data_IF_556270501509
#
_entry.id   IF_556270501509
#
_cell.length_a   1.000
_cell.length_b   1.000
_cell.length_c   1.000
_cell.angle_alpha   90.00
_cell.angle_beta   90.00
_cell.angle_gamma   90.00
#
_symmetry.space_group_name_H-M   'P 1'
#
loop_
_entity.id
_entity.type
_entity.pdbx_description
1 polymer ?
#
# COMPACT_ATOMS: atom_id res chain seq x y z
N UNK A 1 -9.00 -8.12 -17.03
CA UNK A 1 -7.75 -7.91 -16.31
C UNK A 1 -8.34 -8.35 -14.96
N UNK A 2 -7.05 -9.39 -14.96
CA UNK A 2 -7.30 -10.19 -13.39
C UNK A 2 -6.86 -8.94 -12.33
N UNK A 3 -7.41 -9.59 -11.17
CA UNK A 3 -7.09 -8.40 -9.69
C UNK A 3 -5.81 -8.95 -9.39
N UNK A 4 -4.97 -10.41 -9.71
CA UNK A 4 -3.90 -10.41 -9.86
C UNK A 4 -2.67 -9.51 -10.23
N UNK A 5 -3.20 -9.26 -11.64
CA UNK A 5 -2.23 -8.77 -12.50
C UNK A 5 -1.75 -6.85 -12.34
N UNK A 6 -3.08 -6.25 -11.60
CA UNK A 6 -3.69 -5.26 -11.14
C UNK A 6 -2.28 -4.78 -9.43
N UNK A 7 -2.83 -6.07 -9.13
CA UNK A 7 -2.05 -5.95 -7.93
C UNK A 7 -0.38 -6.15 -8.08
N UNK A 8 0.23 -6.50 -8.99
CA UNK A 8 1.36 -6.56 -9.58
C UNK A 8 2.08 -5.11 -9.97
N UNK A 9 1.36 -4.88 -10.79
CA UNK A 9 1.27 -3.22 -11.15
C UNK A 9 1.30 -2.10 -10.14
N UNK A 10 0.59 -2.43 -9.56
CA UNK A 10 0.33 -1.66 -7.58
C UNK A 10 2.13 -1.61 -7.46
N UNK A 11 2.41 -2.56 -7.32
CA UNK A 11 3.50 -2.94 -6.42
C UNK A 11 4.71 -2.57 -7.17
N UNK A 12 4.65 -2.37 -8.77
CA UNK A 12 6.04 -2.05 -9.39
C UNK A 12 6.05 -0.78 -9.31
N UNK A 13 4.70 -0.03 -9.50
CA UNK A 13 4.57 1.47 -9.71
C UNK A 13 5.16 2.10 -8.04
N UNK A 14 4.87 1.10 -7.12
CA UNK A 14 4.61 1.74 -5.72
C UNK A 14 6.15 1.69 -5.38
N UNK A 15 7.18 0.79 -5.84
CA UNK A 15 8.37 0.34 -5.81
C UNK A 15 9.34 1.57 -6.52
N UNK A 16 8.96 2.42 -7.84
CA UNK A 16 9.49 3.40 -8.49
C UNK A 16 9.25 4.36 -7.57
N UNK A 17 8.57 4.93 -7.22
CA UNK A 17 7.91 5.87 -5.77
C UNK A 17 8.81 5.66 -5.06
N UNK A 18 9.10 4.44 -4.08
CA UNK A 18 10.30 4.56 -2.86
C UNK A 18 11.60 4.50 -3.75
N UNK A 19 11.84 3.80 -5.09
CA UNK A 19 13.50 4.17 -5.62
C UNK A 19 13.63 5.32 -5.72
N UNK A 20 13.03 6.27 -6.23
CA UNK A 20 13.30 7.33 -6.18
C UNK A 20 13.56 8.30 -5.03
N UNK A 21 13.04 8.26 -4.12
CA UNK A 21 13.49 8.95 -2.98
C UNK A 21 14.40 8.59 -2.06
N UNK A 22 14.46 6.71 -2.42
CA UNK A 22 15.53 6.16 -1.33
C UNK A 22 16.63 6.72 -2.30
N UNK A 23 17.24 6.64 -3.60
CA UNK A 23 18.14 6.14 -3.97
C UNK A 23 18.93 7.73 -5.49
N UNK A 24 17.59 8.45 -5.02
CA UNK A 24 17.54 9.68 -6.16
C UNK A 24 17.28 9.10 -7.71
N UNK A 25 16.05 9.97 -8.46
CA UNK A 25 15.79 9.68 -9.75
C UNK A 25 15.41 10.84 -10.50
N UNK A 26 14.93 10.60 -11.10
CA UNK A 26 14.11 11.18 -12.37
C UNK A 26 12.44 11.50 -11.10
N UNK A 27 11.66 12.85 -11.36
CA UNK A 27 10.82 13.26 -10.89
C UNK A 27 9.65 11.99 -11.66
N UNK A 28 9.90 11.92 -12.90
CA UNK A 28 8.78 11.06 -13.64
C UNK A 28 8.38 9.93 -13.17
N UNK A 29 9.57 9.02 -12.40
CA UNK A 29 9.64 7.95 -11.15
C UNK A 29 8.32 8.25 -10.34
N UNK A 30 8.32 9.27 -9.55
CA UNK A 30 7.48 10.11 -8.48
C UNK A 30 5.82 10.05 -8.93
N UNK A 31 5.99 10.48 -9.92
CA UNK A 31 4.31 10.58 -10.70
C UNK A 31 3.77 9.10 -11.04
N UNK A 32 4.52 8.59 -12.18
CA UNK A 32 4.05 6.88 -12.22
C UNK A 32 3.69 6.43 -10.80
N UNK A 33 5.08 6.38 -10.08
CA UNK A 33 4.53 5.70 -8.56
C UNK A 33 2.88 5.79 -7.89
N UNK A 34 2.83 7.44 -8.25
CA UNK A 34 1.22 7.50 -7.28
C UNK A 34 0.12 6.70 -8.02
N UNK A 35 0.46 6.28 -8.84
CA UNK A 35 -0.83 5.04 -9.75
C UNK A 35 -0.78 4.31 -8.89
N UNK A 36 0.06 3.46 -8.66
CA UNK A 36 0.18 2.57 -6.62
C UNK A 36 -1.38 2.99 -6.06
N UNK A 37 -1.41 4.15 -5.82
CA UNK A 37 -2.84 4.73 -4.68
C UNK A 37 -3.80 4.07 -5.17
N UNK A 38 -4.55 4.73 -6.35
CA UNK A 38 -6.02 4.15 -6.70
C UNK A 38 -5.96 2.46 -6.87
N UNK A 39 -4.85 2.02 -7.64
CA UNK A 39 -4.64 0.51 -7.83
C UNK A 39 -4.98 -0.15 -5.91
N UNK A 40 -4.23 0.24 -5.48
CA UNK A 40 -3.98 -0.36 -4.39
C UNK A 40 -5.72 -0.29 -3.31
N UNK A 41 -6.10 1.41 -3.68
CA UNK A 41 -7.84 1.49 -2.97
C UNK A 41 -8.40 0.24 -3.80
N UNK A 42 -8.75 0.51 -4.97
CA UNK A 42 -9.53 -0.72 -6.11
C UNK A 42 -9.55 -1.97 -5.39
N UNK A 43 -8.04 -2.80 -5.53
CA UNK A 43 -8.22 -4.02 -5.05
C UNK A 43 -8.07 -4.52 -3.55
N UNK A 44 -7.78 -3.16 -2.87
CA UNK A 44 -8.41 -3.35 -1.42
C UNK A 44 -9.86 -3.55 -1.16
N UNK A 45 -11.09 -2.45 -1.93
CA UNK A 45 -12.13 -2.54 -1.80
C UNK A 45 -12.90 -3.99 -2.45
N UNK A 46 -12.58 -4.43 -3.57
CA UNK A 46 -12.73 -5.94 -3.98
C UNK A 46 -12.65 -6.54 -3.09
N UNK A 47 -11.42 -7.13 -2.81
CA UNK A 47 -11.16 -7.65 -1.58
C UNK A 47 -11.66 -7.63 0.17
N UNK A 48 -12.47 -6.63 -0.26
CA UNK A 48 -13.10 -6.60 1.29
C UNK A 48 -14.66 -6.81 0.58
N UNK A 49 -15.51 -6.48 -0.28
CA UNK A 49 -16.39 -6.54 -1.04
C UNK A 49 -16.73 -8.54 -0.97
N UNK A 50 -15.70 -9.00 -0.64
CA UNK A 50 -15.72 -11.05 -1.04
C UNK A 50 -15.38 -11.12 0.44
N UNK A 51 -14.59 -10.90 1.48
CA UNK A 51 -14.52 -11.09 2.76
C UNK A 51 -15.93 -11.21 3.28
N UNK A 52 -15.88 -12.46 4.06
CA UNK A 52 -16.92 -13.21 5.11
C UNK A 52 -16.87 -12.63 6.54
N UNK A 53 -15.22 -12.13 6.62
CA UNK A 53 -14.80 -11.94 7.87
C UNK A 53 -13.75 -10.46 7.84
N UNK A 54 -14.59 -8.97 8.27
CA UNK A 54 -13.55 -8.27 8.16
C UNK A 54 -12.70 -7.92 9.30
N UNK A 55 -12.55 -8.67 10.46
CA UNK A 55 -11.52 -8.44 11.56
C UNK A 55 -10.40 -9.42 10.88
N UNK A 56 -11.09 -10.47 10.33
CA UNK A 56 -9.85 -11.27 9.56
C UNK A 56 -8.26 -11.00 8.59
N UNK A 57 -9.73 -9.74 7.60
CA UNK A 57 -9.45 -9.24 6.30
C UNK A 57 -8.60 -7.82 7.46
N UNK A 58 -8.54 -7.18 8.49
CA UNK A 58 -7.99 -6.15 8.77
C UNK A 58 -6.71 -6.79 9.53
N UNK A 59 -7.15 -7.89 10.03
CA UNK A 59 -5.57 -8.07 10.20
C UNK A 59 -4.36 -8.71 9.68
N UNK A 60 -5.01 -9.68 8.99
CA UNK A 60 -3.90 -9.35 7.19
C UNK A 60 -3.48 -8.25 6.79
N UNK A 61 -4.36 -7.20 6.88
CA UNK A 61 -4.35 -5.93 6.56
C UNK A 61 -2.87 -5.32 6.58
N UNK A 62 -3.21 -5.69 8.51
CA UNK A 62 -2.06 -4.59 9.24
C UNK A 62 -0.88 -5.38 8.91
N UNK A 63 -0.67 -6.78 9.47
CA UNK A 63 0.62 -7.43 9.58
C UNK A 63 1.25 -7.05 8.06
N UNK A 64 0.69 -6.81 7.23
CA UNK A 64 1.43 -6.41 5.62
C UNK A 64 1.97 -5.12 5.78
N UNK A 65 1.13 -3.73 6.07
CA UNK A 65 1.24 -2.60 6.73
C UNK A 65 2.20 -2.06 7.50
N UNK A 66 2.24 -2.93 8.57
CA UNK A 66 3.71 -3.46 9.19
C UNK A 66 4.83 -3.93 8.53
N UNK A 67 4.73 -4.73 7.88
CA UNK A 67 6.00 -5.54 7.72
C UNK A 67 6.75 -4.28 6.15
N UNK A 68 5.87 -3.55 5.90
CA UNK A 68 6.47 -2.46 4.88
C UNK A 68 6.85 -1.50 5.23
N UNK A 69 6.21 -1.05 6.65
CA UNK A 69 6.68 0.26 7.56
C UNK A 69 8.05 -0.15 7.95
N UNK A 70 8.30 -1.76 8.53
CA UNK A 70 9.14 -1.88 9.37
C UNK A 70 11.14 -1.65 8.60
N UNK A 71 11.27 -1.58 7.39
CA UNK A 71 12.78 -1.50 6.51
C UNK A 71 12.76 0.40 7.05
N UNK A 72 11.56 1.24 6.57
CA UNK A 72 12.17 2.67 6.85
C UNK A 72 12.19 2.56 8.36
N UNK A 73 11.63 1.90 9.14
CA UNK A 73 12.00 2.98 10.48
C UNK A 73 12.98 1.77 11.17
N UNK A 74 13.73 0.70 10.40
CA UNK A 74 14.83 -0.32 10.73
C UNK A 74 16.27 0.70 10.21
N UNK A 75 16.15 1.60 9.09
CA UNK A 75 17.26 2.19 8.67
C UNK A 75 16.83 3.86 8.95
N UNK A 76 16.34 4.29 9.72
CA UNK A 76 16.01 5.53 10.36
C UNK A 76 15.31 6.62 9.34
N UNK A 77 14.73 5.87 8.06
CA UNK A 77 15.02 7.30 7.25
C UNK A 77 13.68 7.36 7.48
N UNK A 78 13.19 8.88 7.62
CA UNK A 78 11.91 9.73 7.78
C UNK A 78 11.03 9.72 6.72
N UNK A 79 10.44 8.45 6.31
CA UNK A 79 9.03 8.00 5.76
C UNK A 79 8.05 8.55 6.13
N UNK A 80 7.02 8.85 5.42
CA UNK A 80 5.43 8.94 5.51
C UNK A 80 4.98 7.68 5.68
N UNK A 81 3.80 7.36 6.39
CA UNK A 81 3.37 6.27 6.88
C UNK A 81 2.83 5.66 5.27
N UNK A 82 3.15 4.25 5.09
CA UNK A 82 2.36 3.56 3.91
C UNK A 82 1.18 3.67 3.75
N UNK A 83 0.85 3.81 2.75
CA UNK A 83 -0.37 3.46 1.92
C UNK A 83 -1.30 2.42 2.94
N UNK A 84 -0.94 1.42 2.77
CA UNK A 84 -1.64 0.42 3.65
C UNK A 84 -1.98 0.73 4.84
N UNK A 85 -1.59 1.49 5.63
CA UNK A 85 -1.32 2.01 7.34
C UNK A 85 -2.71 2.87 7.03
N UNK A 86 -2.38 3.54 5.91
CA UNK A 86 -3.89 4.54 5.79
C UNK A 86 -5.18 4.25 5.77
N UNK A 87 -4.85 3.03 4.58
CA UNK A 87 -5.78 2.10 4.29
C UNK A 87 -6.53 1.57 5.71
N UNK A 88 -5.53 0.77 6.36
CA UNK A 88 -6.12 -0.08 7.79
C UNK A 88 -6.84 1.29 8.84
N UNK A 89 -6.18 2.04 8.87
CA UNK A 89 -6.64 3.20 9.76
C UNK A 89 -8.32 3.63 8.88
N UNK A 90 -8.46 3.93 7.98
CA UNK A 90 -9.40 4.61 7.14
C UNK A 90 -10.66 3.26 7.92
N UNK A 91 -10.39 2.08 7.48
CA UNK A 91 -11.34 1.00 7.88
C UNK A 91 -11.96 0.75 9.16
N UNK A 92 -10.40 1.34 10.39
CA UNK A 92 -11.11 1.03 11.55
C UNK A 92 -11.77 2.05 11.93
N UNK A 93 -11.79 3.16 11.96
CA UNK A 93 -12.19 4.31 12.03
C UNK A 93 -13.81 4.41 11.33
N UNK A 94 -14.03 3.38 9.98
CA UNK A 94 -15.05 3.38 9.29
C UNK A 94 -16.22 2.10 10.21
N UNK A 95 -15.48 1.29 10.91
CA UNK A 95 -16.13 0.13 11.58
C UNK A 95 -16.61 0.17 13.17
N UNK A 96 -15.70 1.11 13.61
CA UNK A 96 -15.30 1.16 14.92
C UNK A 96 -15.31 2.78 15.86
#
# INVERSE_FOLDING_TARGET
MSLFILKIIGIVTMFLDHYHYIIGGSKILNVVGRIAFPIFAFTLSEGYVHTRSLKKYLFRLFIFAVSIQMPSILFGYDYSMNIFLHYFRAFVYLYF
#
